data_IF_294071551223
#
_entry.id   IF_294071551223
#
_cell.length_a   1.000
_cell.length_b   1.000
_cell.length_c   1.000
_cell.angle_alpha   90.00
_cell.angle_beta   90.00
_cell.angle_gamma   90.00
#
_symmetry.space_group_name_H-M   'P 1'
#
loop_
_entity.id
_entity.type
_entity.pdbx_description
1 polymer ?
#
# COMPACT_ATOMS: atom_id res chain seq x y z
N UNK A 1 -59.46 15.36 15.19
CA UNK A 1 -59.12 17.00 15.20
C UNK A 1 -57.96 16.99 15.56
N UNK A 2 -57.27 17.64 14.11
CA UNK A 2 -55.70 17.87 13.80
C UNK A 2 -55.09 16.73 13.89
N UNK A 3 -53.42 16.11 12.23
CA UNK A 3 -53.75 17.08 11.12
C UNK A 3 -52.92 16.34 10.44
N UNK A 4 -53.19 16.43 9.37
CA UNK A 4 -52.33 15.41 8.25
C UNK A 4 -51.37 15.98 7.67
N UNK A 5 -49.70 16.05 7.83
CA UNK A 5 -48.80 16.41 7.02
C UNK A 5 -48.35 15.37 6.04
N UNK A 6 -48.82 16.04 4.78
CA UNK A 6 -48.56 15.69 3.20
C UNK A 6 -46.84 15.90 3.20
N UNK A 7 -45.95 14.58 3.20
CA UNK A 7 -44.37 14.68 2.64
C UNK A 7 -44.78 14.46 1.14
N UNK A 8 -44.23 15.76 0.43
CA UNK A 8 -44.37 15.61 -1.16
C UNK A 8 -43.36 14.95 -1.10
N UNK A 9 -43.08 13.37 -1.55
CA UNK A 9 -41.65 12.89 -2.37
C UNK A 9 -41.92 12.74 -3.56
N UNK A 10 -41.21 13.98 -4.07
CA UNK A 10 -40.82 14.33 -5.57
C UNK A 10 -39.55 13.13 -6.06
N UNK A 11 -40.16 12.02 -6.73
CA UNK A 11 -39.33 11.27 -7.30
C UNK A 11 -38.55 11.77 -8.14
N UNK A 12 -37.20 12.47 -7.95
CA UNK A 12 -35.84 12.74 -9.46
C UNK A 12 -35.30 11.19 -9.39
N UNK A 13 -35.64 10.55 -10.47
CA UNK A 13 -34.64 9.54 -11.13
C UNK A 13 -33.75 9.93 -11.90
N UNK A 14 -32.63 9.94 -11.55
CA UNK A 14 -31.34 9.99 -12.08
C UNK A 14 -31.22 8.58 -12.19
N UNK A 15 -30.96 7.99 -13.11
CA UNK A 15 -30.57 7.15 -14.28
C UNK A 15 -29.36 7.99 -15.00
N UNK A 16 -27.86 7.54 -14.74
CA UNK A 16 -26.92 7.30 -15.48
C UNK A 16 -25.52 6.81 -14.36
N UNK A 17 -25.79 5.27 -14.55
CA UNK A 17 -24.56 4.64 -13.74
C UNK A 17 -23.78 3.81 -14.96
N UNK A 18 -23.36 4.83 -15.59
CA UNK A 18 -22.47 3.24 -16.73
C UNK A 18 -21.79 2.61 -15.75
N UNK A 19 -22.19 1.30 -15.73
CA UNK A 19 -21.40 -0.46 -15.06
C UNK A 19 -20.16 0.12 -15.71
N UNK A 20 -19.31 -0.28 -14.61
CA UNK A 20 -17.79 -0.68 -14.77
C UNK A 20 -18.16 -2.24 -14.78
N UNK A 21 -18.95 -3.02 -15.39
CA UNK A 21 -19.15 -4.72 -15.02
C UNK A 21 -17.69 -5.17 -16.01
N UNK A 22 -16.88 -5.73 -14.90
CA UNK A 22 -15.84 -6.73 -15.44
C UNK A 22 -16.53 -7.85 -14.42
N UNK A 23 -16.06 -8.74 -15.35
CA UNK A 23 -16.35 -10.65 -14.27
C UNK A 23 -15.69 -10.65 -13.09
N UNK A 24 -16.28 -11.32 -12.59
CA UNK A 24 -16.33 -11.88 -11.08
C UNK A 24 -15.31 -12.86 -11.47
N UNK A 25 -14.00 -13.01 -10.91
CA UNK A 25 -13.30 -14.14 -10.47
C UNK A 25 -13.02 -14.26 -9.04
N UNK A 26 -13.15 -15.28 -8.45
CA UNK A 26 -12.81 -15.55 -6.81
C UNK A 26 -11.49 -15.33 -6.66
N UNK A 27 -10.94 -15.03 -5.05
CA UNK A 27 -9.68 -15.07 -5.29
C UNK A 27 -8.74 -15.98 -5.17
N UNK A 28 -7.77 -15.89 -5.42
CA UNK A 28 -6.73 -17.28 -5.08
C UNK A 28 -6.22 -16.76 -3.64
N UNK A 29 -5.91 -18.06 -3.15
CA UNK A 29 -5.01 -18.20 -2.01
C UNK A 29 -3.81 -18.52 -2.07
N UNK A 30 -3.15 -17.85 -1.39
CA UNK A 30 -2.10 -17.85 -0.51
C UNK A 30 -0.46 -18.72 -1.32
N UNK A 31 0.01 -17.88 -1.81
CA UNK A 31 1.92 -18.81 -1.77
C UNK A 31 2.61 -18.14 -0.45
N UNK A 32 2.79 -19.79 -0.32
CA UNK A 32 3.90 -19.89 1.02
C UNK A 32 5.65 -19.45 0.58
N UNK A 33 6.00 -18.51 1.24
CA UNK A 33 7.38 -18.47 0.73
C UNK A 33 8.21 -19.81 0.89
N UNK A 34 9.17 -19.67 0.67
CA UNK A 34 10.21 -20.70 1.05
C UNK A 34 11.40 -20.29 2.40
N UNK A 35 12.12 -21.18 2.66
CA UNK A 35 12.36 -21.44 4.08
C UNK A 35 13.72 -20.26 3.78
N UNK A 36 14.37 -19.73 4.81
CA UNK A 36 15.98 -18.84 4.86
C UNK A 36 17.04 -19.26 4.55
N UNK A 37 17.92 -17.83 3.72
CA UNK A 37 18.93 -18.34 2.91
C UNK A 37 20.09 -18.80 4.11
N UNK A 38 21.25 -19.19 3.75
CA UNK A 38 21.99 -20.15 4.50
C UNK A 38 23.55 -19.05 3.60
N UNK A 39 24.59 -18.22 4.29
CA UNK A 39 25.12 -17.43 4.08
C UNK A 39 26.43 -18.41 3.47
N UNK A 40 27.44 -17.80 2.31
CA UNK A 40 28.20 -17.49 1.64
C UNK A 40 29.36 -18.64 1.49
N UNK A 41 29.93 -19.11 0.27
CA UNK A 41 30.96 -19.51 0.08
C UNK A 41 31.95 -18.60 -1.14
N UNK A 42 32.95 -18.33 -1.10
CA UNK A 42 34.32 -17.55 -1.57
C UNK A 42 34.37 -18.14 -2.92
N UNK A 43 34.39 -17.81 -4.27
CA UNK A 43 35.33 -18.82 -5.44
C UNK A 43 36.07 -17.70 -6.27
N UNK A 44 37.77 -17.75 -5.74
CA UNK A 44 38.65 -17.13 -6.48
C UNK A 44 38.55 -16.57 -7.78
N UNK A 45 39.05 -15.49 -7.93
CA UNK A 45 39.19 -15.13 -9.76
C UNK A 45 40.18 -15.86 -10.21
N UNK A 46 40.41 -16.40 -11.90
CA UNK A 46 41.04 -16.61 -12.46
C UNK A 46 40.88 -16.15 -13.72
N UNK A 47 41.80 -15.19 -14.33
CA UNK A 47 41.34 -14.69 -15.52
C UNK A 47 42.52 -15.76 -16.58
N UNK A 48 41.67 -15.47 -18.15
CA UNK A 48 42.65 -15.52 -19.00
C UNK A 48 41.55 -15.60 -20.46
N UNK A 49 41.82 -14.96 -22.00
CA UNK A 49 41.13 -14.70 -22.93
C UNK A 49 41.57 -15.35 -23.98
N UNK A 50 41.51 -15.60 -25.13
CA UNK A 50 40.21 -14.29 -25.95
C UNK A 50 39.84 -15.32 -26.91
N UNK A 51 38.66 -14.39 -27.63
CA UNK A 51 37.65 -14.50 -28.55
C UNK A 51 38.15 -15.00 -30.20
N UNK A 52 37.62 -15.89 -31.11
CA UNK A 52 37.52 -15.26 -32.42
C UNK A 52 35.72 -15.56 -32.75
N UNK A 53 35.28 -14.41 -33.69
CA UNK A 53 34.06 -14.89 -33.93
C UNK A 53 33.88 -15.93 -35.16
N UNK A 54 32.22 -16.36 -35.51
CA UNK A 54 31.62 -17.03 -36.33
C UNK A 54 29.97 -16.49 -36.37
N UNK A 55 29.46 -15.69 -37.22
CA UNK A 55 28.23 -15.50 -36.90
C UNK A 55 27.14 -16.37 -37.52
N UNK A 56 26.17 -17.08 -36.85
CA UNK A 56 25.09 -17.10 -38.01
C UNK A 56 23.43 -17.10 -37.07
N UNK A 57 22.95 -15.79 -37.39
CA UNK A 57 21.39 -15.97 -37.55
C UNK A 57 20.73 -15.99 -36.19
N UNK A 58 20.48 -14.52 -36.05
CA UNK A 58 19.12 -14.08 -34.77
C UNK A 58 18.00 -14.52 -35.73
N UNK A 59 16.75 -14.82 -33.86
CA UNK A 59 15.59 -14.71 -34.54
C UNK A 59 15.49 -13.65 -33.75
N UNK A 60 14.93 -12.45 -34.54
CA UNK A 60 14.27 -11.45 -34.31
C UNK A 60 12.95 -11.94 -33.73
N UNK A 61 12.36 -12.49 -32.37
CA UNK A 61 10.88 -11.82 -31.59
C UNK A 61 10.74 -11.21 -31.72
N UNK A 62 10.10 -10.45 -33.05
CA UNK A 62 8.48 -9.88 -32.92
C UNK A 62 7.79 -10.36 -32.19
N UNK A 63 7.65 -10.31 -31.16
CA UNK A 63 6.79 -10.47 -29.59
C UNK A 63 4.93 -9.03 -30.40
N UNK A 64 4.47 -10.09 -30.77
CA UNK A 64 3.23 -9.14 -31.19
C UNK A 64 2.88 -8.26 -29.76
N UNK A 65 2.62 -7.03 -30.31
CA UNK A 65 1.95 -5.81 -29.56
C UNK A 65 0.62 -6.39 -28.70
N UNK A 66 -0.08 -7.04 -29.72
CA UNK A 66 -1.32 -7.65 -29.42
C UNK A 66 -1.65 -8.62 -28.54
N UNK A 67 0.18 -9.30 -28.05
CA UNK A 67 -0.42 -10.12 -27.38
C UNK A 67 0.29 -10.32 -26.09
N UNK A 68 0.85 -9.14 -26.32
CA UNK A 68 1.96 -7.91 -24.70
C UNK A 68 0.50 -7.41 -24.40
N UNK A 69 -0.42 -6.36 -25.47
CA UNK A 69 -1.21 -5.54 -24.49
C UNK A 69 -2.55 -6.64 -24.01
N UNK A 70 -3.04 -7.78 -24.63
CA UNK A 70 -3.65 -8.60 -24.08
C UNK A 70 -3.14 -9.24 -22.08
N UNK A 71 -1.58 -9.94 -22.22
CA UNK A 71 -1.17 -10.36 -21.09
C UNK A 71 -0.84 -8.83 -20.45
N UNK A 72 -0.77 -7.95 -20.68
CA UNK A 72 -0.52 -6.63 -19.59
C UNK A 72 -1.81 -6.11 -19.19
N UNK A 73 -3.00 -6.64 -19.68
CA UNK A 73 -4.54 -6.50 -19.28
C UNK A 73 -4.43 -7.83 -18.16
N UNK A 74 -3.91 -8.92 -17.61
CA UNK A 74 -4.58 -10.16 -17.06
C UNK A 74 -3.77 -9.53 -15.42
N UNK A 75 -2.67 -8.58 -15.55
CA UNK A 75 -1.74 -8.08 -14.46
C UNK A 75 -2.44 -6.75 -14.10
N UNK A 76 -3.34 -6.13 -14.32
CA UNK A 76 -3.71 -4.75 -13.82
C UNK A 76 -5.06 -5.10 -13.28
N UNK A 77 -4.96 -4.18 -12.11
CA UNK A 77 -6.45 -4.08 -11.71
C UNK A 77 -7.18 -2.18 -11.28
N UNK A 78 -7.68 -2.29 -12.06
CA UNK A 78 -8.85 -1.14 -11.62
C UNK A 78 -9.26 -1.48 -10.35
N UNK A 79 -8.56 -0.03 -9.19
CA UNK A 79 -9.11 -0.22 -8.04
C UNK A 79 -10.10 0.63 -7.83
N UNK A 80 -10.35 1.77 -8.55
CA UNK A 80 -11.54 2.53 -8.10
C UNK A 80 -11.28 4.00 -9.23
N UNK A 81 -12.12 4.83 -8.58
CA UNK A 81 -11.53 6.28 -8.98
C UNK A 81 -11.94 7.48 -7.87
N UNK A 82 -10.86 8.40 -8.42
CA UNK A 82 -10.91 9.85 -7.30
C UNK A 82 -10.48 10.79 -8.18
N UNK A 83 -11.17 11.97 -7.19
CA UNK A 83 -10.55 13.92 -7.81
C UNK A 83 -9.85 13.59 -7.05
N UNK A 84 -8.23 13.32 -7.40
CA UNK A 84 -6.96 13.24 -6.57
C UNK A 84 -6.30 14.65 -7.41
N UNK A 85 -6.69 15.69 -7.90
CA UNK A 85 -6.11 16.63 -8.44
C UNK A 85 -7.21 17.72 -8.22
N UNK A 86 -8.15 17.66 -8.03
CA UNK A 86 -9.10 18.29 -7.41
C UNK A 86 -9.75 19.57 -8.41
N UNK A 87 -9.82 19.28 -9.82
CA UNK A 87 -10.87 19.45 -10.82
C UNK A 87 -11.75 19.16 -10.86
N UNK A 88 -12.47 18.69 -10.40
CA UNK A 88 -14.02 17.83 -10.74
C UNK A 88 -14.28 16.54 -10.91
N UNK A 89 -12.98 16.15 -12.18
CA UNK A 89 -13.45 14.82 -12.64
C UNK A 89 -12.34 13.98 -11.91
N UNK A 90 -13.02 12.09 -11.50
CA UNK A 90 -12.45 11.80 -11.17
C UNK A 90 -11.29 11.03 -12.08
N UNK A 91 -9.73 10.84 -11.95
CA UNK A 91 -8.77 9.94 -11.96
C UNK A 91 -8.99 8.55 -11.48
N UNK A 92 -8.64 7.37 -12.42
CA UNK A 92 -8.99 6.10 -12.71
C UNK A 92 -7.49 5.83 -11.84
N UNK A 93 -7.57 4.71 -10.75
CA UNK A 93 -6.61 4.30 -9.66
C UNK A 93 -6.28 2.95 -10.74
N UNK A 94 -5.07 2.43 -10.77
CA UNK A 94 -4.70 0.79 -11.12
C UNK A 94 -3.80 0.25 -9.96
N UNK A 95 -3.87 -1.09 -9.72
CA UNK A 95 -2.68 -1.83 -9.50
C UNK A 95 -1.99 -2.57 -10.77
N UNK A 96 -0.82 -2.39 -10.87
CA UNK A 96 -0.15 -2.43 -12.15
C UNK A 96 0.93 -3.90 -11.16
N UNK A 97 0.58 -5.27 -11.37
CA UNK A 97 1.50 -6.42 -11.19
C UNK A 97 2.07 -7.05 -12.15
N UNK A 98 2.10 -6.33 -13.11
CA UNK A 98 3.28 -7.05 -13.95
C UNK A 98 4.30 -7.07 -13.85
N UNK A 99 5.08 -6.79 -13.17
CA UNK A 99 6.29 -6.58 -12.51
C UNK A 99 6.62 -7.76 -11.18
N UNK A 100 5.58 -8.28 -11.08
CA UNK A 100 5.55 -8.69 -9.25
C UNK A 100 6.14 -10.03 -9.22
N UNK A 101 6.23 -10.78 -10.64
CA UNK A 101 7.16 -12.22 -10.11
C UNK A 101 8.52 -11.48 -10.72
N UNK A 102 9.03 -10.93 -11.08
CA UNK A 102 10.19 -10.97 -12.30
C UNK A 102 11.18 -9.54 -11.16
N UNK A 103 10.33 -8.82 -10.73
CA UNK A 103 10.73 -8.09 -10.20
C UNK A 103 10.79 -7.02 -8.18
N UNK A 104 9.87 -8.46 -7.96
CA UNK A 104 9.37 -8.10 -7.03
C UNK A 104 8.90 -7.12 -6.49
N UNK A 105 8.24 -6.39 -7.56
CA UNK A 105 7.16 -4.98 -7.13
C UNK A 105 6.23 -4.94 -7.75
N UNK A 106 5.30 -4.24 -6.98
CA UNK A 106 3.61 -3.83 -7.41
C UNK A 106 3.70 -2.41 -7.79
N UNK A 107 3.29 -1.73 -8.60
CA UNK A 107 2.98 -0.48 -9.12
C UNK A 107 1.62 0.34 -8.39
N UNK A 108 1.57 1.12 -8.26
CA UNK A 108 0.15 1.92 -8.28
C UNK A 108 0.07 3.14 -9.37
N UNK A 109 -0.60 3.08 -10.17
CA UNK A 109 -0.77 4.19 -11.08
C UNK A 109 -2.07 4.65 -11.00
N UNK A 110 -2.03 6.03 -11.64
CA UNK A 110 -3.25 7.13 -11.37
C UNK A 110 -3.38 8.18 -13.15
N UNK A 111 -4.55 7.42 -13.56
CA UNK A 111 -4.84 7.96 -15.27
C UNK A 111 -5.58 9.49 -14.41
N UNK A 112 -5.19 9.87 -15.88
CA UNK A 112 -6.41 10.96 -16.11
C UNK A 112 -8.28 10.71 -16.43
N UNK A 113 -9.06 11.69 -16.86
CA UNK A 113 -9.82 11.33 -17.71
C UNK A 113 -10.09 11.00 -18.88
N UNK A 114 -8.28 11.14 -19.69
CA UNK A 114 -8.30 11.16 -20.74
C UNK A 114 -7.39 10.36 -21.39
N UNK A 115 -7.29 9.39 -19.94
CA UNK A 115 -6.50 8.02 -19.97
C UNK A 115 -4.88 8.23 -20.15
N UNK A 116 -4.24 9.39 -19.79
CA UNK A 116 -2.69 9.72 -19.92
C UNK A 116 -2.80 9.38 -18.22
N UNK A 117 -1.27 8.81 -18.11
CA UNK A 117 -0.66 8.07 -17.04
C UNK A 117 0.25 9.54 -16.40
N UNK A 118 -0.53 10.08 -15.16
CA UNK A 118 -0.05 11.11 -14.50
C UNK A 118 0.87 11.44 -12.90
N UNK A 119 0.57 9.69 -12.21
CA UNK A 119 1.25 9.74 -11.15
C UNK A 119 1.70 7.98 -11.33
N UNK A 120 2.89 7.57 -10.63
CA UNK A 120 2.56 6.35 -10.60
C UNK A 120 3.52 5.87 -9.34
N UNK A 121 3.65 5.17 -8.49
CA UNK A 121 4.66 4.32 -7.43
C UNK A 121 4.90 3.16 -7.05
N UNK A 122 5.96 2.80 -6.65
CA UNK A 122 6.25 1.53 -6.69
C UNK A 122 6.12 0.72 -5.28
N UNK A 123 5.28 0.37 -4.88
CA UNK A 123 5.83 -1.22 -3.61
C UNK A 123 6.34 -2.05 -3.95
N UNK A 124 7.68 -2.43 -3.38
CA UNK A 124 8.29 -3.46 -3.77
C UNK A 124 7.77 -4.68 -2.51
N UNK A 125 7.89 -5.62 -2.38
CA UNK A 125 7.91 -7.23 -1.31
C UNK A 125 9.44 -7.08 -0.66
N UNK A 126 10.39 -6.69 -0.83
CA UNK A 126 11.63 -7.05 0.16
C UNK A 126 11.69 -5.33 1.33
N UNK A 127 11.59 -5.93 2.14
CA UNK A 127 11.74 -5.35 3.49
C UNK A 127 12.50 -3.39 2.90
N UNK A 128 13.42 -3.03 2.68
CA UNK A 128 13.42 -1.96 2.36
C UNK A 128 12.29 -0.99 1.00
N UNK A 129 11.61 -2.07 0.34
CA UNK A 129 10.83 -1.63 -0.47
C UNK A 129 9.43 -1.09 -0.16
N UNK A 130 8.94 -1.81 0.86
CA UNK A 130 7.93 -1.82 1.98
C UNK A 130 6.93 -0.38 1.43
N UNK A 131 5.88 -0.51 1.01
CA UNK A 131 4.88 0.50 0.92
C UNK A 131 3.65 0.73 0.86
N UNK A 132 2.62 1.17 1.51
CA UNK A 132 1.19 0.99 1.43
C UNK A 132 0.83 2.47 1.53
N UNK A 133 -0.28 2.44 0.16
CA UNK A 133 -0.90 3.61 -0.04
C UNK A 133 -2.42 3.24 -0.27
N UNK A 134 -2.84 4.59 0.51
CA UNK A 134 -4.53 4.65 0.47
C UNK A 134 -4.75 5.50 0.21
N UNK A 135 -6.48 5.73 -0.51
CA UNK A 135 -7.21 7.07 -0.39
C UNK A 135 -8.05 6.91 0.60
N UNK A 136 -7.50 8.36 0.91
CA UNK A 136 -8.44 8.82 2.24
C UNK A 136 -9.04 10.49 1.67
N UNK A 137 -10.42 10.27 2.54
CA UNK A 137 -11.59 11.13 1.73
C UNK A 137 -11.90 12.01 3.48
N UNK A 138 -11.84 13.20 2.87
CA UNK A 138 -11.69 14.47 4.49
C UNK A 138 -12.46 15.73 3.47
N UNK A 139 -13.88 16.17 4.11
CA UNK A 139 -14.02 17.25 3.73
C UNK A 139 -14.86 17.57 2.30
N UNK A 140 -15.13 16.31 2.40
CA UNK A 140 -15.80 16.25 0.52
C UNK A 140 -14.47 16.23 -0.58
N UNK A 141 -13.48 15.63 0.08
CA UNK A 141 -11.67 15.97 -1.21
C UNK A 141 -11.24 14.47 -0.81
N UNK A 142 -10.67 13.91 -1.91
CA UNK A 142 -9.97 13.05 -1.97
C UNK A 142 -8.66 13.24 -2.23
N UNK A 143 -7.83 12.58 -1.33
CA UNK A 143 -6.00 12.26 -0.93
C UNK A 143 -5.63 11.02 -1.16
N UNK A 144 -4.36 11.16 -1.09
CA UNK A 144 -3.28 9.89 -0.85
C UNK A 144 -2.97 10.01 0.45
N UNK A 145 -2.44 8.99 1.30
CA UNK A 145 -1.80 8.46 2.16
C UNK A 145 -0.73 7.48 1.95
N UNK A 146 1.04 8.08 2.16
CA UNK A 146 1.78 7.52 1.97
C UNK A 146 1.84 6.90 3.31
N UNK A 147 2.09 5.33 3.87
CA UNK A 147 2.57 5.01 5.09
C UNK A 147 3.64 4.35 4.65
N UNK A 148 4.81 3.87 5.77
CA UNK A 148 6.04 3.64 5.34
C UNK A 148 6.32 3.27 6.76
N UNK A 149 5.80 1.83 7.32
CA UNK A 149 6.73 1.32 8.77
C UNK A 149 8.06 0.86 8.37
N UNK A 150 8.86 1.30 8.59
CA UNK A 150 10.39 0.92 8.55
C UNK A 150 11.16 0.05 10.24
N UNK A 151 10.93 -0.74 9.86
CA UNK A 151 11.79 -1.54 11.73
C UNK A 151 13.15 -2.45 10.91
N UNK A 152 14.35 -1.73 11.35
CA UNK A 152 15.65 -2.51 10.92
C UNK A 152 16.02 -2.60 12.63
N UNK A 153 16.18 -4.15 13.15
CA UNK A 153 17.66 -4.65 14.25
C UNK A 153 16.58 -3.66 15.53
N UNK A 154 15.09 -3.82 15.50
CA UNK A 154 14.22 -2.90 16.68
C UNK A 154 14.72 -1.83 16.56
N UNK A 155 15.27 -0.90 15.71
CA UNK A 155 14.86 0.68 15.44
C UNK A 155 13.91 0.82 14.57
N UNK A 156 12.93 1.89 14.96
CA UNK A 156 11.68 1.95 13.84
C UNK A 156 11.73 3.72 13.60
N UNK A 157 11.53 3.74 12.35
CA UNK A 157 10.93 5.06 11.70
C UNK A 157 9.89 5.13 10.72
N UNK A 158 8.77 5.49 11.42
CA UNK A 158 7.18 5.15 11.06
C UNK A 158 7.19 6.50 10.50
N UNK A 159 6.45 6.72 9.39
CA UNK A 159 5.90 7.89 9.04
C UNK A 159 4.83 8.00 7.99
N UNK A 160 4.24 8.68 7.52
CA UNK A 160 2.91 9.10 6.85
C UNK A 160 3.43 10.17 6.07
N UNK A 161 2.65 10.37 4.82
CA UNK A 161 2.15 11.64 4.44
C UNK A 161 1.20 11.63 3.49
N UNK A 162 0.38 12.58 3.75
CA UNK A 162 -0.90 13.18 3.50
C UNK A 162 -0.96 13.69 2.26
N UNK A 163 -1.19 13.43 0.90
CA UNK A 163 -0.91 14.58 -0.57
C UNK A 163 -2.02 14.54 -1.03
N UNK A 164 -1.88 15.20 -2.19
CA UNK A 164 -2.72 15.37 -3.26
C UNK A 164 -1.64 15.68 -4.56
N UNK A 165 -2.19 15.36 -5.99
CA UNK A 165 -1.83 15.72 -7.14
C UNK A 165 -1.94 17.10 -7.76
N UNK A 166 -1.57 18.02 -8.31
CA UNK A 166 -1.77 19.08 -8.94
C UNK A 166 -1.73 18.60 -10.58
N UNK A 167 -2.59 19.83 -11.29
CA UNK A 167 -3.00 19.10 -12.57
C UNK A 167 -1.88 18.55 -13.51
N UNK A 168 -0.59 18.62 -13.22
CA UNK A 168 0.74 17.86 -13.79
C UNK A 168 0.76 16.50 -13.22
N UNK A 169 0.47 16.24 -12.32
CA UNK A 169 0.37 15.28 -11.43
C UNK A 169 1.71 15.08 -10.41
N UNK A 170 2.04 16.04 -10.06
CA UNK A 170 3.23 16.40 -8.85
C UNK A 170 2.53 16.10 -7.88
N UNK A 171 3.12 15.78 -6.75
CA UNK A 171 2.64 15.68 -5.13
C UNK A 171 3.18 17.07 -4.54
N UNK A 172 1.47 17.65 -4.09
CA UNK A 172 1.23 18.44 -2.93
C UNK A 172 0.93 18.07 -1.50
N UNK A 173 2.05 17.82 -1.16
CA UNK A 173 1.38 17.52 0.56
C UNK A 173 1.13 18.44 1.21
N UNK A 174 0.43 17.61 1.87
CA UNK A 174 -0.83 18.52 3.11
C UNK A 174 -0.70 18.74 4.41
N UNK A 175 0.11 16.96 4.89
CA UNK A 175 0.65 16.91 6.45
C UNK A 175 1.48 15.76 6.00
N UNK A 176 2.26 15.92 7.06
CA UNK A 176 3.05 14.71 7.40
C UNK A 176 3.64 14.58 8.79
N UNK A 177 3.47 13.04 9.44
CA UNK A 177 3.81 13.25 10.32
C UNK A 177 4.94 11.83 10.88
N UNK A 178 5.62 11.71 11.88
CA UNK A 178 6.63 10.51 11.79
C UNK A 178 7.33 10.36 13.49
N UNK A 179 7.52 8.87 13.86
CA UNK A 179 7.58 8.42 15.28
C UNK A 179 9.11 7.37 14.58
N UNK A 180 10.16 7.99 15.51
CA UNK A 180 11.45 7.27 15.35
C UNK A 180 11.22 6.94 16.97
N UNK A 181 11.56 5.38 17.44
CA UNK A 181 11.33 4.52 18.46
C UNK A 181 12.25 3.50 18.23
N UNK A 182 12.82 3.05 19.65
CA UNK A 182 13.66 1.85 19.69
C UNK A 182 13.49 0.75 20.83
N UNK A 183 12.45 -0.34 19.94
CA UNK A 183 12.01 -1.57 20.86
C UNK A 183 12.91 -2.40 21.46
N UNK A 184 14.66 -2.03 21.28
CA UNK A 184 15.61 -2.81 21.80
C UNK A 184 15.64 -2.44 23.90
N UNK A 185 16.07 -3.64 24.44
CA UNK A 185 15.93 -3.18 25.61
C UNK A 185 16.78 -2.30 26.10
N UNK A 186 16.72 -1.62 27.27
CA UNK A 186 17.58 -0.39 27.79
C UNK A 186 17.31 0.80 26.71
N UNK A 187 17.13 0.73 25.88
CA UNK A 187 16.67 1.88 24.52
C UNK A 187 15.98 2.44 25.57
N UNK A 188 16.61 4.13 25.53
CA UNK A 188 16.04 5.50 25.98
C UNK A 188 15.32 6.11 25.28
N UNK A 189 14.74 5.43 23.81
CA UNK A 189 14.17 6.00 22.73
C UNK A 189 12.86 5.20 22.49
N UNK A 190 12.35 4.62 23.32
CA UNK A 190 11.42 3.77 23.42
C UNK A 190 10.16 5.08 24.60
N UNK A 191 9.34 5.63 23.38
CA UNK A 191 8.15 6.93 24.20
C UNK A 191 6.94 6.20 23.95
N UNK A 192 6.33 5.68 25.03
CA UNK A 192 5.00 4.99 25.13
C UNK A 192 4.09 6.04 24.59
N UNK A 193 4.18 7.28 25.22
CA UNK A 193 3.15 8.62 24.86
C UNK A 193 3.36 8.52 23.01
N UNK A 194 4.34 8.78 22.69
CA UNK A 194 4.94 9.50 21.68
C UNK A 194 4.52 8.81 20.46
N UNK A 195 4.79 6.89 20.80
CA UNK A 195 4.35 5.90 19.73
C UNK A 195 2.58 5.94 19.85
N UNK A 196 2.56 5.98 20.96
CA UNK A 196 0.76 5.79 21.04
C UNK A 196 0.27 7.14 20.01
N UNK A 197 0.38 8.33 20.72
CA UNK A 197 -0.32 9.18 19.88
C UNK A 197 -0.15 8.98 17.97
N UNK A 198 1.34 9.14 17.84
CA UNK A 198 1.66 8.71 16.53
C UNK A 198 0.92 7.64 15.72
N UNK A 199 0.55 6.40 15.96
CA UNK A 199 -0.51 5.65 16.09
C UNK A 199 -1.80 5.66 16.40
N UNK A 200 -2.86 6.44 17.26
CA UNK A 200 -4.18 6.73 17.42
C UNK A 200 -4.26 7.85 16.17
N UNK A 201 -3.38 9.12 15.76
CA UNK A 201 -3.24 9.63 14.96
C UNK A 201 -3.66 9.10 13.08
N UNK A 202 -2.78 7.87 13.16
CA UNK A 202 -2.42 7.03 11.92
C UNK A 202 -3.72 7.02 11.40
N UNK A 203 -4.20 6.13 12.67
CA UNK A 203 -5.87 5.20 12.45
C UNK A 203 -6.76 5.91 12.64
N UNK A 204 -6.63 6.85 13.08
CA UNK A 204 -8.11 8.16 12.76
C UNK A 204 -8.15 8.45 11.43
N UNK A 205 -6.92 8.36 10.50
CA UNK A 205 -6.66 8.88 9.52
C UNK A 205 -7.74 7.05 8.53
N UNK A 206 -6.48 6.43 8.58
CA UNK A 206 -7.14 5.09 8.33
C UNK A 206 -8.33 4.51 7.99
N UNK A 207 -9.34 4.99 9.45
CA UNK A 207 -10.60 4.66 9.97
C UNK A 207 -11.13 5.07 8.17
N UNK A 208 -10.97 6.36 7.72
CA UNK A 208 -11.10 7.00 7.08
C UNK A 208 -10.83 7.01 5.63
N UNK A 209 -10.27 5.78 5.81
CA UNK A 209 -9.09 5.51 4.10
C UNK A 209 -9.40 3.75 3.61
N UNK A 210 -9.00 3.99 2.32
CA UNK A 210 -9.36 2.15 1.70
C UNK A 210 -8.05 2.12 1.41
N UNK A 211 -7.35 0.94 1.45
CA UNK A 211 -6.10 0.31 0.94
C UNK A 211 -6.19 0.27 -0.28
N UNK A 212 -5.28 1.08 -1.26
CA UNK A 212 -5.20 1.07 -2.52
C UNK A 212 -4.00 -0.04 -2.46
N UNK A 213 -2.96 0.07 -2.21
CA UNK A 213 -1.41 -1.06 -2.65
C UNK A 213 -1.06 -0.90 -1.47
N UNK A 214 -0.43 -2.22 -0.88
CA UNK A 214 0.52 -2.24 0.27
C UNK A 214 1.34 -3.59 -0.31
N UNK A 215 2.89 -3.77 0.16
CA UNK A 215 3.38 -4.91 0.33
C UNK A 215 4.11 -5.04 1.93
N UNK A 216 3.67 -4.32 2.44
CA UNK A 216 4.10 -5.00 4.05
C UNK A 216 3.88 -6.19 4.05
N UNK A 217 4.84 -6.72 5.27
CA UNK A 217 5.39 -8.09 5.78
C UNK A 217 5.33 -9.07 4.21
N UNK A 218 6.08 -8.34 3.53
CA UNK A 218 5.95 -9.20 2.07
C UNK A 218 4.71 -9.63 1.76
N UNK A 219 3.59 -9.05 1.62
CA UNK A 219 2.36 -9.59 1.31
C UNK A 219 1.89 -8.39 0.79
N UNK A 220 1.71 -9.15 -0.70
CA UNK A 220 0.85 -7.96 -1.72
C UNK A 220 -0.25 -7.91 -1.43
N UNK A 221 -1.00 -6.63 -0.94
CA UNK A 221 -2.65 -6.67 -0.44
C UNK A 221 -3.29 -5.18 -1.85
N UNK A 222 -3.98 -5.02 -2.22
CA UNK A 222 -5.06 -4.47 -2.66
C UNK A 222 -6.49 -4.21 -2.87
N UNK A 223 -7.36 -3.29 -2.72
CA UNK A 223 -8.42 -3.04 -2.93
C UNK A 223 -9.44 -3.59 -4.22
N UNK A 224 -10.58 -4.02 -3.92
CA UNK A 224 -11.04 -3.75 -5.67
C UNK A 224 -12.51 -2.48 -5.15
N UNK A 225 -13.44 -2.20 -6.18
CA UNK A 225 -14.55 -1.39 -5.91
C UNK A 225 -15.28 -2.12 -4.89
N UNK A 226 -15.41 -3.77 -5.50
CA UNK A 226 -16.62 -4.35 -4.71
C UNK A 226 -15.93 -5.05 -3.70
N UNK A 227 -14.58 -4.63 -3.25
CA UNK A 227 -14.10 -5.58 -1.86
C UNK A 227 -13.18 -4.30 -1.20
N UNK A 228 -13.06 -3.27 -0.95
CA UNK A 228 -12.68 -2.55 -0.03
C UNK A 228 -12.07 -3.18 1.35
N UNK A 229 -10.65 -2.66 1.58
CA UNK A 229 -9.63 -3.21 2.25
C UNK A 229 -9.73 -1.66 3.03
N UNK A 230 -10.09 -1.91 4.58
CA UNK A 230 -9.51 -0.69 5.22
C UNK A 230 -8.68 -1.65 6.50
N UNK A 231 -7.61 -0.77 6.87
CA UNK A 231 -6.69 -1.60 7.96
C UNK A 231 -7.01 -0.36 8.97
N UNK A 232 -5.88 -1.07 9.83
CA UNK A 232 -5.74 -0.41 11.39
C UNK A 232 -4.46 -0.82 11.63
N UNK A 233 -3.32 0.17 11.97
CA UNK A 233 -1.93 -0.22 12.19
C UNK A 233 -1.85 -0.65 13.98
N UNK A 234 -1.94 -2.39 14.06
CA UNK A 234 -1.73 -2.34 15.48
C UNK A 234 -0.46 -3.11 16.00
N UNK A 235 0.49 -2.24 15.34
CA UNK A 235 2.32 -2.40 15.70
C UNK A 235 2.53 -3.68 16.10
N UNK A 236 2.55 -4.45 15.00
CA UNK A 236 2.44 -6.59 14.80
C UNK A 236 3.61 -6.80 15.74
N UNK A 237 4.75 -5.99 15.73
CA UNK A 237 5.81 -6.59 16.69
C UNK A 237 5.84 -6.55 18.20
N UNK A 238 4.22 -6.11 18.76
CA UNK A 238 4.01 -6.05 19.85
C UNK A 238 3.40 -7.57 20.52
N UNK A 239 3.45 -8.15 19.14
CA UNK A 239 2.80 -9.95 19.45
C UNK A 239 4.01 -10.73 19.28
N UNK A 240 5.24 -10.47 19.19
CA UNK A 240 6.32 -11.13 19.02
C UNK A 240 6.41 -11.76 20.13
N UNK A 241 5.94 -11.13 21.63
CA UNK A 241 6.02 -11.47 22.84
C UNK A 241 4.73 -11.78 23.05
N UNK A 242 4.67 -12.98 23.83
CA UNK A 242 3.46 -13.38 24.54
C UNK A 242 3.09 -12.50 26.10
N UNK A 243 2.83 -11.55 25.76
CA UNK A 243 2.53 -10.79 27.20
C UNK A 243 1.09 -10.55 27.53
N UNK A 244 0.18 -11.79 27.05
CA UNK A 244 -1.31 -11.63 27.13
C UNK A 244 -1.76 -10.35 27.49
N UNK A 245 -1.74 -9.26 26.20
CA UNK A 245 -2.83 -8.07 26.05
C UNK A 245 -4.24 -8.50 26.66
N UNK A 246 -4.99 -7.56 26.75
CA UNK A 246 -6.26 -7.98 26.87
C UNK A 246 -6.75 -7.02 25.69
N UNK A 247 -7.75 -7.52 25.29
CA UNK A 247 -8.41 -7.01 24.52
C UNK A 247 -9.39 -5.18 24.23
N UNK A 248 -9.48 -4.91 25.89
CA UNK A 248 -9.83 -3.66 25.84
C UNK A 248 -8.61 -2.67 26.58
N UNK A 249 -7.14 -3.27 26.16
CA UNK A 249 -5.85 -2.24 26.26
C UNK A 249 -6.08 -1.38 25.38
N UNK A 250 -5.79 -0.15 25.62
CA UNK A 250 -5.56 0.99 24.41
C UNK A 250 -3.77 0.87 23.92
N UNK A 251 -3.59 1.06 22.89
CA UNK A 251 -1.74 0.80 21.98
C UNK A 251 -1.19 1.69 23.20
N UNK A 252 -1.32 2.28 24.14
CA UNK A 252 -0.61 3.17 25.07
C UNK A 252 -0.19 1.64 26.67
N UNK A 253 -1.45 1.07 26.42
CA UNK A 253 -1.04 0.18 27.65
C UNK A 253 -0.60 -1.24 26.85
N UNK A 254 -0.44 -1.50 25.97
CA UNK A 254 -0.25 -2.25 25.19
C UNK A 254 1.65 -2.13 25.18
N UNK A 255 2.09 -0.64 24.54
CA UNK A 255 3.29 -0.31 24.72
C UNK A 255 3.97 0.09 26.13
N UNK A 256 3.11 0.00 27.27
CA UNK A 256 3.92 0.02 28.55
C UNK A 256 3.79 -1.35 28.89
N UNK A 257 3.42 -2.37 28.59
CA UNK A 257 3.09 -3.54 28.87
C UNK A 257 4.42 -4.32 28.19
N UNK A 258 4.84 -3.86 26.98
CA UNK A 258 5.63 -4.11 26.16
C UNK A 258 7.24 -3.58 26.87
N UNK A 259 7.22 -2.41 26.82
CA UNK A 259 8.81 -1.54 27.63
C UNK A 259 8.58 -2.57 29.02
N UNK A 260 7.98 -2.38 30.08
CA UNK A 260 8.01 -3.06 31.35
C UNK A 260 8.42 -4.93 31.12
N UNK A 261 8.36 -5.43 30.20
CA UNK A 261 8.52 -6.91 30.42
C UNK A 261 10.24 -6.66 29.76
N UNK A 262 10.40 -6.04 28.38
CA UNK A 262 12.00 -5.64 27.95
C UNK A 262 12.87 -4.91 28.83
N UNK A 263 12.50 -4.19 29.97
CA UNK A 263 13.13 -3.28 30.87
C UNK A 263 13.45 -4.19 32.16
N UNK A 264 12.44 -4.85 32.53
CA UNK A 264 12.71 -6.43 33.66
C UNK A 264 13.60 -7.29 33.24
N UNK A 265 14.62 -7.43 32.37
CA UNK A 265 15.81 -8.30 31.77
C UNK A 265 17.30 -8.25 31.69
#
# INVERSE_FOLDING_TARGET
MRRLILYCIVLSICLIGTSCAGNVEEPISVISSPEPYDPIVDYESDNNLPSPDIESEQPQDMENQSDQETRNKEYTVVIGCADLNHDGKKEKIVADLTNLEEFQEAWLKIYDADNNLIWEEAAGLPHAGWNSIYLYHSDGKDYLIRYNPVMYQGFANYQYTIFRLNARGEEIEEASNAVDFDINPNSTMFDSDSIAAFVEELNALLEESTLLLSTENSVLSYSTEDQPIVRTEQLDWLYTADLGYDEDDSIKDKLEKYHKYHSGR
#
